data_IF_657351835294
#
_entry.id   IF_657351835294
#
_cell.length_a   1.000
_cell.length_b   1.000
_cell.length_c   1.000
_cell.angle_alpha   90.00
_cell.angle_beta   90.00
_cell.angle_gamma   90.00
#
_symmetry.space_group_name_H-M   'P 1'
#
loop_
_entity.id
_entity.type
_entity.pdbx_description
1 polymer ?
#
# COMPACT_ATOMS: atom_id res chain seq x y z
N UNK A 1 23.73 -47.27 1.76
CA UNK A 1 24.28 -46.15 1.96
C UNK A 1 22.88 -45.03 1.21
N UNK A 2 22.21 -44.73 1.39
CA UNK A 2 21.23 -43.73 1.05
C UNK A 2 22.02 -41.91 1.33
N UNK A 3 22.40 -41.67 0.43
CA UNK A 3 22.80 -40.25 1.08
C UNK A 3 21.80 -39.29 1.09
N UNK A 4 21.65 -38.57 1.84
CA UNK A 4 20.25 -37.45 2.10
C UNK A 4 20.85 -36.17 1.91
N UNK A 5 20.86 -35.89 0.83
CA UNK A 5 21.16 -34.45 0.36
C UNK A 5 19.98 -33.47 0.74
N UNK A 6 20.68 -32.69 1.59
CA UNK A 6 19.37 -31.75 2.50
C UNK A 6 19.96 -30.15 2.04
N UNK A 7 19.21 -29.41 1.09
CA UNK A 7 19.02 -28.80 0.27
C UNK A 7 19.10 -27.45 1.20
N UNK A 8 19.72 -26.94 1.73
CA UNK A 8 19.91 -25.64 2.73
C UNK A 8 19.04 -24.32 1.69
N UNK A 9 18.02 -24.24 1.78
CA UNK A 9 17.32 -22.75 1.48
C UNK A 9 17.62 -21.62 2.10
N UNK A 10 18.40 -20.90 1.74
CA UNK A 10 18.87 -19.76 2.39
C UNK A 10 17.82 -18.56 2.21
N UNK A 11 16.51 -18.79 3.36
CA UNK A 11 16.34 -17.23 3.15
C UNK A 11 16.83 -16.12 3.28
N UNK A 12 17.00 -15.40 2.21
CA UNK A 12 17.49 -13.92 2.44
C UNK A 12 16.34 -12.93 3.03
N UNK A 13 16.51 -12.99 4.13
CA UNK A 13 15.18 -11.87 5.13
C UNK A 13 15.85 -10.35 4.78
N UNK A 14 15.23 -10.01 3.51
CA UNK A 14 15.16 -7.90 3.23
C UNK A 14 14.74 -7.11 4.14
N UNK A 15 15.53 -6.40 4.86
CA UNK A 15 14.50 -5.84 6.01
C UNK A 15 13.79 -4.49 5.37
N UNK A 16 12.58 -5.13 5.44
CA UNK A 16 11.81 -3.49 4.50
C UNK A 16 11.71 -2.43 5.70
N UNK A 17 12.87 -1.44 5.58
CA UNK A 17 12.82 -0.18 5.73
C UNK A 17 11.68 0.46 5.33
N UNK A 18 11.22 1.26 6.39
CA UNK A 18 9.89 2.35 6.19
C UNK A 18 10.31 3.03 4.97
N UNK A 19 9.42 2.93 4.28
CA UNK A 19 9.77 3.85 2.45
C UNK A 19 8.82 5.11 2.55
N UNK A 20 9.50 5.79 1.96
CA UNK A 20 8.73 7.21 2.01
C UNK A 20 7.76 6.32 0.74
N UNK A 21 6.94 7.60 1.13
CA UNK A 21 5.51 7.31 -0.34
C UNK A 21 4.93 9.09 -0.19
N UNK A 22 4.35 8.65 -1.49
CA UNK A 22 3.74 9.61 -1.80
C UNK A 22 1.54 9.68 -1.47
N UNK A 23 1.26 10.55 -0.91
CA UNK A 23 -0.10 10.47 -0.88
C UNK A 23 -1.25 11.22 -1.44
N UNK A 24 -1.56 10.95 -2.59
CA UNK A 24 -2.29 11.66 -3.42
C UNK A 24 -4.15 11.70 -2.87
N UNK A 25 -4.24 12.60 -2.77
CA UNK A 25 -5.87 13.08 -2.52
C UNK A 25 -6.81 13.36 -3.99
N UNK A 26 -7.69 12.72 -4.09
CA UNK A 26 -8.23 13.14 -4.97
C UNK A 26 -9.57 13.92 -4.84
N UNK A 27 -10.03 14.78 -5.45
CA UNK A 27 -11.61 15.59 -5.12
C UNK A 27 -12.27 14.58 -4.68
N UNK A 28 -12.76 12.91 -5.05
CA UNK A 28 -13.83 12.62 -4.20
C UNK A 28 -13.00 12.01 -2.71
N UNK A 29 -11.79 12.75 -2.06
CA UNK A 29 -11.21 12.54 -0.57
C UNK A 29 -10.55 11.15 -0.28
N UNK A 30 -10.86 10.37 -1.53
CA UNK A 30 -10.08 9.21 -1.39
C UNK A 30 -8.82 9.39 -1.77
N UNK A 31 -7.50 9.32 -0.29
CA UNK A 31 -6.12 9.43 -0.51
C UNK A 31 -5.81 7.81 -0.74
N UNK A 32 -4.76 8.04 -2.11
CA UNK A 32 -4.37 6.64 -2.41
C UNK A 32 -2.36 7.09 -2.23
N UNK A 33 -2.03 6.28 -1.75
CA UNK A 33 -0.49 5.90 -1.67
C UNK A 33 0.25 5.44 -2.27
N UNK A 34 1.79 5.87 -2.44
CA UNK A 34 2.25 4.82 -3.47
C UNK A 34 3.87 5.32 -2.94
N UNK A 35 4.59 4.72 -3.78
CA UNK A 35 6.21 4.62 -2.91
C UNK A 35 7.01 5.07 -3.84
N UNK A 36 8.09 6.32 -3.02
CA UNK A 36 9.11 6.81 -3.52
C UNK A 36 9.29 6.71 -4.94
N UNK A 37 9.50 5.29 -5.33
CA UNK A 37 9.90 5.00 -6.71
C UNK A 37 9.03 4.88 -7.47
N UNK A 38 7.46 5.32 -7.24
CA UNK A 38 7.00 5.58 -8.51
C UNK A 38 7.33 6.79 -9.07
N UNK A 39 6.88 6.77 -10.45
CA UNK A 39 7.07 8.02 -11.38
C UNK A 39 5.78 8.96 -11.43
N UNK A 40 5.92 9.94 -10.76
CA UNK A 40 4.59 11.21 -10.75
C UNK A 40 5.06 12.15 -11.93
N UNK A 41 3.80 12.14 -12.50
CA UNK A 41 4.07 13.32 -13.61
C UNK A 41 2.97 14.11 -13.30
N UNK A 42 3.09 15.82 -13.18
CA UNK A 42 2.58 16.39 -13.02
C UNK A 42 1.84 17.28 -14.40
N UNK A 43 0.36 17.69 -15.04
CA UNK A 43 0.36 18.42 -15.92
C UNK A 43 0.05 19.54 -15.55
N UNK A 44 0.51 20.32 -15.40
CA UNK A 44 0.51 22.20 -14.98
C UNK A 44 1.58 22.37 -16.50
N UNK A 45 0.58 23.33 -17.43
CA UNK A 45 1.33 23.47 -18.69
C UNK A 45 2.69 23.38 -19.23
N UNK A 46 2.70 22.75 -19.61
CA UNK A 46 4.36 21.91 -20.48
C UNK A 46 4.98 21.26 -19.33
N UNK A 47 5.00 21.59 -18.17
CA UNK A 47 6.30 21.04 -17.38
C UNK A 47 5.85 20.14 -16.77
N UNK A 48 7.06 19.03 -16.92
CA UNK A 48 7.61 17.68 -16.05
C UNK A 48 8.44 18.09 -15.12
N UNK A 49 7.80 17.87 -14.04
CA UNK A 49 9.05 18.15 -12.49
C UNK A 49 8.91 16.89 -11.52
N UNK A 50 9.81 16.32 -10.84
CA UNK A 50 9.87 15.39 -10.15
C UNK A 50 10.57 16.10 -9.08
N UNK A 51 10.20 17.33 -8.35
CA UNK A 51 10.59 17.92 -7.32
C UNK A 51 9.04 18.72 -6.89
N UNK A 52 8.07 17.45 -5.90
CA UNK A 52 7.26 17.82 -5.67
C UNK A 52 7.30 19.05 -4.26
N UNK A 53 6.25 20.10 -4.44
CA UNK A 53 6.67 20.97 -2.69
C UNK A 53 5.37 20.10 -1.83
N UNK A 54 5.77 19.77 -0.64
CA UNK A 54 5.18 19.15 0.33
C UNK A 54 4.19 18.80 0.43
N UNK A 55 2.88 19.73 -0.04
CA UNK A 55 1.62 20.05 -0.35
C UNK A 55 1.49 21.38 -1.64
N UNK A 56 0.91 20.45 -2.34
CA UNK A 56 0.08 21.18 -3.80
C UNK A 56 -0.54 20.78 -4.50
N UNK A 57 -1.63 21.52 -4.68
CA UNK A 57 -2.98 20.95 -5.91
C UNK A 57 -2.59 21.06 -7.11
N UNK A 58 -3.00 20.42 -7.89
CA UNK A 58 -2.61 20.25 -9.08
C UNK A 58 -4.38 20.00 -10.19
N UNK A 59 -4.10 20.17 -11.23
CA UNK A 59 -5.36 19.83 -11.66
C UNK A 59 -5.47 18.40 -12.98
N UNK A 60 -3.95 17.94 -13.17
CA UNK A 60 -4.26 16.70 -13.56
C UNK A 60 -2.97 16.22 -12.89
N UNK A 61 -2.65 14.85 -12.13
CA UNK A 61 -1.54 13.98 -11.73
C UNK A 61 -1.71 12.71 -12.44
N UNK A 62 -0.63 12.38 -13.25
CA UNK A 62 -0.77 10.92 -13.37
C UNK A 62 0.29 10.06 -13.04
N UNK A 63 0.06 9.36 -12.16
CA UNK A 63 1.33 8.11 -11.59
C UNK A 63 1.09 6.40 -12.12
N UNK A 64 2.83 6.18 -12.50
CA UNK A 64 3.38 5.38 -13.29
C UNK A 64 4.22 4.11 -11.99
N UNK A 65 3.68 3.32 -12.35
CA UNK A 65 3.96 2.58 -10.86
C UNK A 65 4.77 1.56 -11.41
N UNK A 66 6.00 0.61 -10.64
CA UNK A 66 6.71 -0.46 -11.19
C UNK A 66 6.02 -1.83 -11.41
N UNK A 67 4.81 -1.34 -10.98
CA UNK A 67 3.73 -2.72 -11.33
C UNK A 67 2.63 -2.10 -12.44
N UNK A 68 2.40 -1.39 -12.70
CA UNK A 68 1.58 -0.83 -13.70
C UNK A 68 2.24 -0.10 -14.90
N UNK A 69 2.42 -0.14 -15.80
CA UNK A 69 2.85 0.38 -17.00
C UNK A 69 1.55 1.52 -17.73
N UNK A 70 0.22 1.26 -17.40
CA UNK A 70 -0.56 2.40 -17.88
C UNK A 70 -0.73 3.28 -16.49
N UNK A 71 -0.35 4.56 -16.59
CA UNK A 71 -0.58 6.02 -15.37
C UNK A 71 -1.74 5.76 -15.46
N UNK A 72 -1.84 5.49 -13.67
CA UNK A 72 -2.87 6.02 -12.71
C UNK A 72 -3.42 7.58 -12.92
N UNK A 73 -4.50 8.34 -13.13
CA UNK A 73 -4.35 9.94 -13.87
C UNK A 73 -5.72 10.10 -13.02
N UNK A 74 -5.20 11.32 -12.07
CA UNK A 74 -5.97 11.83 -10.94
C UNK A 74 -6.11 13.24 -11.67
N UNK A 75 -7.75 13.72 -11.61
CA UNK A 75 -8.00 14.95 -11.92
C UNK A 75 -8.12 15.86 -10.48
N UNK A 76 -7.71 17.49 -10.94
CA UNK A 76 -7.95 18.17 -9.39
C UNK A 76 -7.16 17.71 -7.87
N UNK A 77 -6.03 17.09 -8.27
CA UNK A 77 -5.61 16.33 -6.75
C UNK A 77 -4.20 16.88 -6.52
N UNK A 78 -4.31 16.19 -4.99
CA UNK A 78 -3.24 17.27 -4.07
C UNK A 78 -2.41 16.18 -3.81
N UNK A 79 -0.99 16.31 -4.06
CA UNK A 79 0.00 15.50 -3.87
C UNK A 79 0.73 16.09 -2.43
N UNK A 80 0.61 15.22 -1.35
CA UNK A 80 1.61 15.00 0.06
C UNK A 80 2.87 14.33 -0.16
N UNK A 81 4.00 15.24 0.16
CA UNK A 81 5.40 13.85 0.33
C UNK A 81 5.14 13.75 1.83
N UNK A 82 5.30 12.34 2.15
CA UNK A 82 5.80 12.05 3.71
C UNK A 82 6.93 11.25 3.74
N UNK A 83 7.88 12.35 4.03
CA UNK A 83 9.34 11.36 4.02
C UNK A 83 9.45 11.22 5.44
N UNK A 84 9.86 10.24 5.67
CA UNK A 84 10.03 9.27 7.16
C UNK A 84 11.48 9.77 7.24
N UNK A 85 11.66 10.93 8.20
CA UNK A 85 13.22 10.95 8.87
C UNK A 85 13.85 10.07 9.05
N UNK A 86 14.98 9.42 8.42
CA UNK A 86 15.69 8.10 8.93
C UNK A 86 16.01 7.48 10.36
N UNK A 87 15.03 8.11 10.95
CA UNK A 87 15.14 7.37 12.63
C UNK A 87 15.46 5.77 11.91
N UNK A 88 15.90 4.89 12.53
CA UNK A 88 15.85 3.46 12.63
C UNK A 88 14.65 2.71 13.21
N UNK A 89 14.08 2.78 11.88
CA UNK A 89 12.32 2.18 12.57
C UNK A 89 12.72 1.11 13.00
N UNK A 90 11.82 1.30 14.40
CA UNK A 90 12.73 -0.31 15.38
C UNK A 90 11.54 -1.61 14.55
N UNK A 91 11.96 -2.09 13.96
CA UNK A 91 11.63 -3.65 13.52
C UNK A 91 11.06 -4.88 14.39
N UNK A 92 11.43 -4.50 15.90
CA UNK A 92 11.52 -5.69 16.78
C UNK A 92 10.04 -5.56 17.12
N UNK A 93 8.82 -4.52 17.07
CA UNK A 93 7.50 -4.41 17.16
C UNK A 93 6.37 -3.79 16.11
N UNK A 94 7.33 -4.09 15.10
CA UNK A 94 6.30 -3.66 13.92
C UNK A 94 5.49 -5.02 13.01
N UNK A 95 4.22 -5.20 13.40
CA UNK A 95 3.58 -6.13 12.41
C UNK A 95 4.00 -6.63 10.97
N UNK A 96 4.54 -7.76 10.96
CA UNK A 96 4.80 -8.29 9.33
C UNK A 96 3.99 -8.79 8.57
N UNK A 97 4.10 -8.93 6.92
CA UNK A 97 2.95 -9.36 6.28
C UNK A 97 2.95 -11.24 6.28
N UNK A 98 2.22 -12.02 6.86
CA UNK A 98 2.13 -13.33 7.14
C UNK A 98 1.37 -14.13 5.88
N UNK A 99 0.49 -13.57 5.11
CA UNK A 99 -0.23 -14.04 4.28
C UNK A 99 -0.51 -12.82 3.01
N UNK A 100 -0.42 -13.08 2.00
CA UNK A 100 -0.88 -12.28 0.93
C UNK A 100 -1.73 -13.10 -0.23
N UNK A 101 -3.13 -13.05 -0.56
CA UNK A 101 -3.46 -13.83 -1.88
C UNK A 101 -4.39 -12.93 -2.55
N UNK A 102 -4.06 -13.14 -3.73
CA UNK A 102 -4.45 -12.13 -4.48
C UNK A 102 -5.33 -13.33 -5.67
N UNK A 103 -6.77 -12.81 -6.22
CA UNK A 103 -7.62 -14.10 -6.49
C UNK A 103 -7.96 -13.24 -7.92
N UNK A 104 -8.94 -13.76 -8.86
CA UNK A 104 -9.74 -13.01 -9.54
C UNK A 104 -11.32 -13.27 -8.87
N UNK A 105 -12.01 -12.29 -9.34
CA UNK A 105 -13.70 -12.08 -9.03
C UNK A 105 -14.27 -12.95 -9.84
N UNK A 106 -14.85 -13.57 -9.04
CA UNK A 106 -15.66 -14.26 -9.72
C UNK A 106 -17.18 -13.66 -9.82
N UNK A 107 -17.72 -12.74 -9.70
CA UNK A 107 -18.82 -12.18 -9.79
C UNK A 107 -19.09 -10.87 -11.12
N UNK A 108 -17.54 -9.97 -10.59
CA UNK A 108 -17.21 -9.25 -11.46
C UNK A 108 -15.59 -8.81 -12.41
N UNK A 109 -15.98 -9.58 -13.70
CA UNK A 109 -14.96 -10.02 -14.49
C UNK A 109 -14.09 -8.82 -14.68
N UNK A 110 -12.89 -9.16 -15.00
CA UNK A 110 -12.11 -8.58 -15.03
C UNK A 110 -11.06 -7.43 -13.79
N UNK A 111 -11.42 -8.00 -12.80
CA UNK A 111 -11.09 -7.50 -11.39
C UNK A 111 -10.87 -8.46 -10.41
N UNK A 112 -10.05 -8.58 -9.33
CA UNK A 112 -9.49 -8.98 -8.48
C UNK A 112 -10.27 -8.69 -7.08
N UNK A 113 -9.79 -9.90 -6.46
CA UNK A 113 -10.10 -9.89 -4.71
C UNK A 113 -8.39 -9.66 -3.97
N UNK A 114 -8.69 -9.48 -2.69
CA UNK A 114 -7.13 -9.66 -1.75
C UNK A 114 -7.88 -10.16 -0.72
N UNK A 115 -6.87 -10.84 -0.16
CA UNK A 115 -7.23 -11.00 1.66
C UNK A 115 -5.39 -11.22 1.89
N UNK A 116 -5.50 -10.60 2.73
CA UNK A 116 -4.02 -10.23 3.35
C UNK A 116 -4.29 -10.55 5.22
N UNK A 117 -2.95 -11.21 5.89
CA UNK A 117 -2.84 -11.66 7.01
C UNK A 117 -1.35 -11.25 7.62
N UNK A 118 -1.34 -10.38 8.89
CA UNK A 118 -0.39 -9.50 9.49
C UNK A 118 -0.28 -10.19 10.81
N UNK A 119 1.08 -10.53 11.02
CA UNK A 119 1.64 -11.48 12.21
C UNK A 119 0.79 -10.93 14.09
N UNK A 120 0.65 -9.14 13.83
CA UNK A 120 -0.47 -9.26 14.63
C UNK A 120 -1.85 -9.71 14.58
N UNK A 121 -2.81 -10.94 13.71
CA UNK A 121 -3.71 -10.76 13.47
C UNK A 121 -4.33 -10.21 12.63
N UNK A 122 -3.91 -9.31 12.18
CA UNK A 122 -4.65 -8.33 11.53
C UNK A 122 -4.88 -9.19 9.84
N UNK A 123 -6.10 -9.28 9.74
CA UNK A 123 -6.77 -9.85 8.71
C UNK A 123 -7.66 -8.91 7.87
N UNK A 124 -7.09 -8.57 6.95
CA UNK A 124 -8.02 -7.41 5.43
C UNK A 124 -8.17 -8.41 4.61
N UNK A 125 -9.72 -8.18 4.09
CA UNK A 125 -10.29 -8.56 2.83
C UNK A 125 -10.83 -7.66 2.26
N UNK A 126 -10.68 -7.42 0.63
CA UNK A 126 -10.98 -6.73 -0.30
C UNK A 126 -11.66 -7.71 -1.62
N UNK A 127 -13.14 -7.56 -1.23
CA UNK A 127 -13.71 -8.82 -1.98
C UNK A 127 -15.09 -8.26 -2.64
N UNK A 128 -15.17 -8.31 -3.80
CA UNK A 128 -16.47 -7.85 -4.47
C UNK A 128 -16.76 -6.25 -4.48
N UNK A 129 -15.78 -5.42 -4.32
CA UNK A 129 -16.06 -3.72 -3.66
C UNK A 129 -16.45 -3.65 -2.27
N UNK A 130 -16.56 -4.84 -1.88
CA UNK A 130 -16.69 -4.71 -0.28
C UNK A 130 -15.23 -4.65 0.63
N UNK A 131 -15.12 -4.25 1.47
CA UNK A 131 -13.89 -4.13 2.42
C UNK A 131 -14.19 -5.00 4.08
N UNK A 132 -13.51 -5.60 4.56
CA UNK A 132 -13.52 -6.02 6.25
C UNK A 132 -12.06 -6.28 6.64
N UNK A 133 -11.77 -5.68 7.63
CA UNK A 133 -11.08 -5.67 8.57
C UNK A 133 -11.00 -6.39 9.80
N UNK A 134 -10.57 -7.58 10.16
CA UNK A 134 -10.68 -7.89 11.69
C UNK A 134 -9.56 -8.45 12.46
N UNK A 135 -9.29 -7.84 13.42
CA UNK A 135 -7.73 -8.12 14.33
C UNK A 135 -8.35 -9.28 15.45
N UNK A 136 -7.98 -10.09 15.66
CA UNK A 136 -8.05 -11.33 17.03
C UNK A 136 -9.58 -11.38 17.21
N UNK A 137 -10.65 -11.59 15.95
CA UNK A 137 -11.74 -11.96 15.92
C UNK A 137 -12.78 -10.75 16.13
N UNK A 138 -12.34 -9.52 16.74
CA UNK A 138 -12.97 -8.49 16.58
C UNK A 138 -13.01 -7.80 14.83
N UNK A 139 -14.33 -7.18 14.71
CA UNK A 139 -14.31 -6.02 13.47
C UNK A 139 -13.61 -4.98 13.27
N UNK A 140 -12.88 -4.70 12.89
CA UNK A 140 -12.33 -3.30 12.80
C UNK A 140 -13.12 -2.28 11.46
N UNK A 141 -12.96 -1.05 12.33
CA UNK A 141 -13.58 0.29 10.91
C UNK A 141 -12.98 -0.16 10.13
N UNK A 142 -12.67 0.34 9.10
CA UNK A 142 -12.24 0.72 7.66
C UNK A 142 -12.57 2.19 6.78
N UNK A 143 -11.70 3.31 7.57
CA UNK A 143 -12.18 4.40 6.89
C UNK A 143 -11.46 4.23 5.14
N UNK A 144 -11.94 4.86 3.99
CA UNK A 144 -11.81 5.20 3.33
C UNK A 144 -11.33 3.66 2.05
N UNK A 145 -11.82 2.58 2.77
CA UNK A 145 -11.72 1.65 2.07
C UNK A 145 -10.48 0.87 2.79
N UNK A 146 -9.36 1.41 2.92
CA UNK A 146 -7.76 1.39 3.02
C UNK A 146 -7.26 1.27 4.49
N UNK A 147 -7.62 2.36 5.34
CA UNK A 147 -7.20 2.83 6.77
C UNK A 147 -7.67 1.89 7.61
N UNK A 148 -6.72 1.02 8.35
CA UNK A 148 -7.22 0.69 9.45
C UNK A 148 -6.55 0.72 10.76
N UNK A 149 -7.56 1.50 11.82
CA UNK A 149 -6.69 1.76 13.29
C UNK A 149 -6.96 0.42 13.81
N UNK A 150 -5.43 0.08 13.89
CA UNK A 150 -4.94 -1.49 15.54
C UNK A 150 -4.03 -0.68 16.85
N UNK A 151 -4.03 -1.21 17.90
CA UNK A 151 -3.71 -0.75 18.94
C UNK A 151 -2.19 -0.51 18.64
N UNK A 152 -1.62 -1.62 17.80
CA UNK A 152 -0.37 -1.37 17.78
C UNK A 152 0.13 0.09 16.89
N UNK A 153 -1.03 0.28 15.90
CA UNK A 153 -0.67 2.06 14.68
C UNK A 153 -1.52 1.70 13.60
N UNK A 154 -1.79 2.29 13.31
CA UNK A 154 -2.64 2.74 11.48
C UNK A 154 -2.05 2.11 10.25
N UNK A 155 -3.26 0.89 9.76
CA UNK A 155 -2.51 0.06 8.61
C UNK A 155 -3.20 1.04 7.43
N UNK A 156 -2.04 1.56 6.69
CA UNK A 156 -2.64 2.01 5.52
C UNK A 156 -1.97 1.22 3.83
N UNK A 157 -3.62 0.37 4.05
CA UNK A 157 -3.49 -0.64 2.82
C UNK A 157 -4.14 0.02 1.62
N UNK A 158 -3.36 -0.58 0.78
CA UNK A 158 -4.01 -0.11 -0.83
C UNK A 158 -3.74 -1.20 -1.84
N UNK A 159 -5.05 -1.16 -2.56
CA UNK A 159 -5.70 -1.77 -3.62
C UNK A 159 -6.31 -1.84 -4.61
N UNK A 160 -5.83 -2.07 -5.68
CA UNK A 160 -6.59 -1.87 -7.32
C UNK A 160 -7.01 -3.13 -7.84
N UNK A 161 -7.99 -3.09 -7.65
CA UNK A 161 -9.11 -4.52 -7.75
C UNK A 161 -9.12 -4.50 -9.59
N UNK A 162 -8.71 -3.88 -10.56
CA UNK A 162 -8.25 -4.15 -12.09
C UNK A 162 -7.41 -4.62 -12.50
N UNK A 163 -5.89 -4.49 -11.81
CA UNK A 163 -4.48 -4.95 -12.18
C UNK A 163 -4.38 -5.81 -11.29
N UNK A 164 -4.74 -6.19 -9.67
CA UNK A 164 -4.29 -6.78 -8.66
C UNK A 164 -3.20 -6.18 -7.63
N UNK A 165 -2.83 -4.75 -8.21
CA UNK A 165 -1.64 -4.07 -7.18
C UNK A 165 -2.27 -4.00 -5.99
N UNK A 166 -0.97 -4.21 -5.25
CA UNK A 166 -1.09 -3.97 -3.92
C UNK A 166 0.41 -3.53 -2.89
N UNK A 167 -0.11 -2.99 -2.25
CA UNK A 167 0.91 -2.17 -1.42
C UNK A 167 0.48 -1.13 0.01
N UNK A 168 1.38 -1.43 1.19
CA UNK A 168 0.87 -1.31 2.33
C UNK A 168 2.01 -0.35 3.22
N UNK A 169 1.82 0.49 4.18
CA UNK A 169 2.51 1.05 5.02
C UNK A 169 1.44 1.07 6.77
N UNK A 170 2.79 0.65 7.46
CA UNK A 170 2.14 0.87 8.69
C UNK A 170 2.62 2.10 9.72
N UNK A 171 2.09 2.99 10.02
CA UNK A 171 2.48 3.66 10.82
C UNK A 171 2.18 3.81 12.56
N UNK A 172 3.10 3.28 13.39
CA UNK A 172 3.45 3.13 14.81
C UNK A 172 2.58 4.34 15.63
N UNK A 173 2.01 3.56 16.97
CA UNK A 173 1.17 4.66 17.96
C UNK A 173 2.05 5.66 18.40
N UNK A 174 3.55 5.17 18.44
CA UNK A 174 4.64 5.76 19.42
C UNK A 174 5.54 6.83 18.34
N UNK A 175 5.60 6.87 16.91
CA UNK A 175 6.12 7.97 16.22
C UNK A 175 4.99 9.62 16.34
#
# INVERSE_FOLDING_TARGET
MQTLLISAFLLFVVPLQAQDYYAIQSEKQLVYYYPKKCQITVKEGNSISSNFELEKKYNQISVVTTWDTKPMVYQNATIHIIEHNDKPFDHNNTPSLILKKIEKSLLTNGTYNLEIEFSNSLHFEYKEGKVIAKQKERILEVKNKYLVATHEGLFKISFNPYNGAFWYVIENKDE
#
